data_IF_684252697051
#
_entry.id   IF_684252697051
#
_cell.length_a   1.000
_cell.length_b   1.000
_cell.length_c   1.000
_cell.angle_alpha   90.00
_cell.angle_beta   90.00
_cell.angle_gamma   90.00
#
_symmetry.space_group_name_H-M   'P 1'
#
loop_
_entity.id
_entity.type
_entity.pdbx_description
1 polymer ?
#
# COMPACT_ATOMS: atom_id res chain seq x y z
N UNK A 1 -33.36 -7.40 29.56
CA UNK A 1 -32.46 -7.17 28.86
C UNK A 1 -31.97 -5.59 28.47
N UNK A 2 -30.56 -5.66 28.65
CA UNK A 2 -29.44 -4.38 29.23
C UNK A 2 -29.78 -3.55 27.76
N UNK A 3 -30.44 -3.14 27.79
CA UNK A 3 -30.40 -1.51 26.49
C UNK A 3 -29.02 -1.04 26.91
N UNK A 4 -28.25 -0.47 25.58
CA UNK A 4 -26.73 0.40 25.61
C UNK A 4 -27.44 1.72 25.63
N UNK A 5 -27.65 2.77 26.77
CA UNK A 5 -27.67 4.06 26.43
C UNK A 5 -26.43 4.30 25.46
N UNK A 6 -27.19 5.39 24.29
CA UNK A 6 -26.60 5.67 23.43
C UNK A 6 -25.93 7.02 24.45
N UNK A 7 -24.63 7.46 24.55
CA UNK A 7 -23.70 8.50 25.00
C UNK A 7 -23.20 8.74 23.84
N UNK A 8 -23.81 10.72 24.02
CA UNK A 8 -23.36 11.55 22.92
C UNK A 8 -21.83 12.01 23.37
N UNK A 9 -21.38 11.77 24.43
CA UNK A 9 -19.99 12.85 24.53
C UNK A 9 -18.99 12.14 23.95
N UNK A 10 -18.58 12.69 22.79
CA UNK A 10 -17.11 12.29 22.02
C UNK A 10 -16.11 12.87 22.84
N UNK A 11 -15.27 12.01 23.18
CA UNK A 11 -14.20 12.23 24.10
C UNK A 11 -12.89 12.38 22.98
N UNK A 12 -11.72 13.09 23.72
CA UNK A 12 -10.57 12.70 22.63
C UNK A 12 -9.78 11.18 22.23
N UNK A 13 -10.38 10.14 23.49
CA UNK A 13 -10.10 8.95 23.18
C UNK A 13 -10.84 8.57 22.36
N UNK A 14 -11.91 8.83 22.03
CA UNK A 14 -12.94 8.30 20.93
C UNK A 14 -12.46 8.98 19.55
N UNK A 15 -12.08 10.22 19.22
CA UNK A 15 -11.02 11.04 18.79
C UNK A 15 -9.75 9.84 17.79
N UNK A 16 -9.02 9.75 19.04
CA UNK A 16 -8.33 8.68 18.79
C UNK A 16 -7.96 7.28 17.81
N UNK A 17 -9.30 6.68 18.40
CA UNK A 17 -9.61 5.71 17.98
C UNK A 17 -10.20 5.91 16.62
N UNK A 18 -11.11 6.47 16.63
CA UNK A 18 -12.37 6.59 15.18
C UNK A 18 -11.41 7.05 14.26
N UNK A 19 -10.37 8.19 14.37
CA UNK A 19 -10.28 8.94 13.00
C UNK A 19 -9.47 7.99 11.88
N UNK A 20 -8.48 7.40 12.90
CA UNK A 20 -7.63 6.75 11.85
C UNK A 20 -7.92 5.68 11.30
N UNK A 21 -9.27 4.71 11.57
CA UNK A 21 -9.75 3.89 11.26
C UNK A 21 -11.04 4.42 9.84
N UNK A 22 -11.35 5.91 9.98
CA UNK A 22 -12.43 6.63 9.32
C UNK A 22 -11.68 6.87 8.08
N UNK A 23 -10.54 7.76 8.27
CA UNK A 23 -9.05 7.65 7.46
C UNK A 23 -9.25 6.96 6.43
N UNK A 24 -8.71 5.65 6.89
CA UNK A 24 -8.51 4.72 6.09
C UNK A 24 -9.37 4.34 5.18
N UNK A 25 -10.32 3.63 5.75
CA UNK A 25 -11.53 3.42 5.17
C UNK A 25 -11.56 4.41 3.91
N UNK A 26 -12.02 5.91 4.39
CA UNK A 26 -12.48 7.03 3.20
C UNK A 26 -11.38 7.24 2.25
N UNK A 27 -10.43 6.93 2.40
CA UNK A 27 -8.93 7.71 1.45
C UNK A 27 -9.09 6.27 1.18
N UNK A 28 -8.63 5.17 1.16
CA UNK A 28 -8.38 3.90 0.71
C UNK A 28 -9.78 3.74 -0.67
N UNK A 29 -11.20 4.18 0.29
CA UNK A 29 -12.53 3.91 -0.96
C UNK A 29 -11.89 4.99 -2.05
N UNK A 30 -12.01 5.95 -1.39
CA UNK A 30 -11.64 7.28 -2.76
C UNK A 30 -10.81 6.68 -3.92
N UNK A 31 -9.82 6.22 -3.17
CA UNK A 31 -8.33 5.92 -4.08
C UNK A 31 -9.02 4.95 -4.93
N UNK A 32 -9.73 3.45 -4.67
CA UNK A 32 -10.05 2.99 -5.71
C UNK A 32 -11.14 2.85 -6.60
N UNK A 33 -12.15 3.83 -6.10
CA UNK A 33 -13.35 4.43 -7.23
C UNK A 33 -12.34 5.26 -8.26
N UNK A 34 -11.54 5.77 -7.66
CA UNK A 34 -10.71 7.08 -8.76
C UNK A 34 -10.20 5.77 -9.92
N UNK A 35 -9.51 4.67 -8.93
CA UNK A 35 -8.39 3.99 -10.04
C UNK A 35 -8.99 2.94 -10.67
N UNK A 36 -10.83 2.45 -10.59
CA UNK A 36 -10.91 2.06 -11.06
C UNK A 36 -12.59 2.65 -12.09
N UNK A 37 -12.38 3.84 -12.26
CA UNK A 37 -13.04 5.02 -13.09
C UNK A 37 -12.73 4.58 -14.28
N UNK A 38 -14.08 4.18 -15.27
CA UNK A 38 -13.88 4.15 -16.79
C UNK A 38 -13.74 5.66 -17.23
N UNK A 39 -14.41 6.50 -16.31
CA UNK A 39 -14.34 8.09 -17.24
C UNK A 39 -12.81 8.72 -17.31
N UNK A 40 -11.99 8.05 -15.67
CA UNK A 40 -10.85 9.07 -15.72
C UNK A 40 -9.73 7.73 -16.84
N UNK A 41 -9.74 6.63 -16.84
CA UNK A 41 -9.51 5.84 -17.96
C UNK A 41 -9.51 6.34 -19.58
N UNK A 42 -10.78 6.47 -19.45
CA UNK A 42 -11.03 7.37 -21.06
C UNK A 42 -10.42 8.77 -21.49
N UNK A 43 -10.38 9.14 -20.13
CA UNK A 43 -9.44 10.72 -20.78
C UNK A 43 -8.27 10.38 -21.25
N UNK A 44 -7.55 9.42 -20.80
CA UNK A 44 -6.13 9.38 -21.09
C UNK A 44 -6.57 8.74 -22.85
N UNK A 45 -7.15 7.70 -22.67
CA UNK A 45 -7.23 6.48 -23.32
C UNK A 45 -7.72 7.25 -24.67
N UNK A 46 -8.75 8.52 -25.04
CA UNK A 46 -8.99 9.48 -26.12
C UNK A 46 -8.20 10.54 -26.30
N UNK A 47 -6.85 10.39 -25.72
CA UNK A 47 -6.30 11.82 -25.94
C UNK A 47 -4.59 11.23 -25.90
N UNK A 48 -4.61 10.13 -25.77
CA UNK A 48 -2.96 9.50 -26.72
C UNK A 48 -3.11 7.93 -26.82
N UNK A 49 -2.21 7.48 -27.79
CA UNK A 49 -1.90 6.10 -27.92
C UNK A 49 -2.47 5.04 -26.97
N UNK A 50 -2.50 4.13 -27.89
CA UNK A 50 -2.74 2.94 -26.15
C UNK A 50 -1.60 2.79 -25.37
N UNK A 51 -0.37 2.68 -25.81
CA UNK A 51 0.74 2.59 -25.28
C UNK A 51 0.64 3.91 -23.94
N UNK A 52 0.71 4.96 -24.70
CA UNK A 52 1.27 5.99 -23.69
C UNK A 52 -0.12 6.40 -22.97
N UNK A 53 -0.94 6.11 -23.06
CA UNK A 53 -2.55 6.08 -23.11
C UNK A 53 -2.13 5.21 -21.39
N UNK A 54 -1.66 4.02 -21.45
CA UNK A 54 -1.60 2.85 -20.31
C UNK A 54 -0.66 3.51 -19.39
N UNK A 55 0.69 4.29 -19.98
CA UNK A 55 1.26 4.87 -18.73
C UNK A 55 1.34 5.65 -18.16
N UNK A 56 0.43 6.91 -19.16
CA UNK A 56 -0.04 7.95 -17.93
C UNK A 56 -1.32 7.41 -17.39
N UNK A 57 -2.13 7.06 -17.57
CA UNK A 57 -3.27 6.59 -16.57
C UNK A 57 -2.84 5.50 -15.84
N UNK A 58 -1.64 4.51 -15.26
CA UNK A 58 -1.31 3.95 -14.56
C UNK A 58 -0.95 4.87 -13.66
N UNK A 59 0.22 5.65 -13.83
CA UNK A 59 1.15 6.54 -13.33
C UNK A 59 0.21 7.20 -12.59
N UNK A 60 -0.60 8.32 -13.17
CA UNK A 60 -1.76 9.00 -12.83
C UNK A 60 -2.40 8.44 -11.46
N UNK A 61 -2.93 6.83 -11.84
CA UNK A 61 -3.58 6.44 -10.44
C UNK A 61 -2.84 6.15 -9.13
N UNK A 62 -1.60 5.76 -9.34
CA UNK A 62 -0.46 5.58 -8.37
C UNK A 62 -0.07 6.89 -7.97
N UNK A 63 0.04 7.93 -8.76
CA UNK A 63 0.56 9.54 -7.75
C UNK A 63 -1.05 10.20 -7.29
N UNK A 64 -1.84 9.81 -7.86
CA UNK A 64 -3.17 9.60 -6.81
C UNK A 64 -3.50 9.29 -5.82
N UNK A 65 -2.69 7.68 -5.79
CA UNK A 65 -2.65 7.16 -4.29
C UNK A 65 -1.76 7.46 -3.65
N UNK A 66 -0.68 7.81 -3.74
CA UNK A 66 0.47 8.25 -3.14
C UNK A 66 -0.07 9.36 -1.78
N UNK A 67 -1.14 10.65 -2.72
CA UNK A 67 -1.33 11.73 -2.43
C UNK A 67 -3.14 11.72 -1.35
N UNK A 68 -3.77 10.54 -2.29
CA UNK A 68 -5.10 10.12 -1.40
C UNK A 68 -4.40 9.00 -0.14
N UNK A 69 -3.60 8.29 0.00
CA UNK A 69 -3.57 7.24 1.01
C UNK A 69 -2.12 8.16 2.43
N UNK A 70 -1.40 8.37 1.45
CA UNK A 70 -0.41 9.42 1.76
C UNK A 70 -0.38 10.34 2.91
N UNK A 71 -0.32 11.35 1.82
CA UNK A 71 -0.30 12.89 2.16
C UNK A 71 -1.54 13.53 2.97
N UNK A 72 -2.65 13.36 2.43
CA UNK A 72 -3.76 13.95 3.05
C UNK A 72 -4.42 13.29 4.31
N UNK A 73 -4.48 11.84 4.69
CA UNK A 73 -4.74 11.50 6.01
C UNK A 73 -3.86 11.53 6.77
N UNK A 74 -2.36 11.88 6.51
CA UNK A 74 -1.42 12.06 7.12
C UNK A 74 -1.43 13.70 8.01
N UNK A 75 -2.14 14.44 6.94
CA UNK A 75 -2.01 15.73 7.33
C UNK A 75 -3.64 15.96 8.33
N UNK A 76 -4.50 15.33 8.45
CA UNK A 76 -5.59 15.72 9.14
C UNK A 76 -5.22 14.50 10.21
N UNK A 77 -4.48 13.33 10.25
CA UNK A 77 -4.24 12.79 11.45
C UNK A 77 -3.25 13.87 12.69
N UNK A 78 -2.40 14.47 11.76
CA UNK A 78 -1.51 15.08 12.75
C UNK A 78 -2.00 16.11 13.04
N UNK A 79 -3.24 17.29 12.06
CA UNK A 79 -3.94 18.69 12.62
C UNK A 79 -4.78 18.15 13.66
N UNK A 80 -5.14 16.98 13.94
CA UNK A 80 -6.54 16.36 14.54
C UNK A 80 -6.20 15.74 15.77
N UNK A 81 -5.15 14.71 16.05
CA UNK A 81 -4.70 14.32 16.80
C UNK A 81 -4.06 14.82 17.92
N UNK A 82 -3.89 14.51 19.27
CA UNK A 82 -3.13 15.73 20.23
C UNK A 82 -1.75 15.20 20.34
N UNK A 83 -0.91 15.75 20.24
CA UNK A 83 0.74 15.22 20.11
C UNK A 83 1.25 14.54 19.23
N UNK A 84 0.18 14.22 18.13
CA UNK A 84 0.89 13.07 16.56
C UNK A 84 1.75 14.53 16.00
N UNK A 85 2.43 13.51 15.80
CA UNK A 85 3.49 13.81 14.42
C UNK A 85 3.74 13.11 13.04
N UNK A 86 4.12 13.42 12.07
CA UNK A 86 4.93 12.75 11.13
C UNK A 86 5.91 11.74 11.77
N UNK A 87 6.80 12.00 12.76
CA UNK A 87 7.81 11.03 13.26
C UNK A 87 6.75 9.92 14.39
N UNK A 88 5.87 10.33 15.05
CA UNK A 88 5.23 9.60 15.86
C UNK A 88 4.51 8.37 14.93
N UNK A 89 3.91 8.77 13.99
CA UNK A 89 3.60 7.55 12.72
C UNK A 89 4.63 7.31 12.33
N UNK A 90 5.79 6.66 12.67
CA UNK A 90 6.42 5.76 12.02
C UNK A 90 7.03 6.23 10.76
N UNK A 91 7.58 7.92 10.46
CA UNK A 91 7.96 8.31 9.29
C UNK A 91 9.42 8.82 10.12
N UNK A 92 10.38 8.34 10.08
CA UNK A 92 11.02 8.62 11.17
C UNK A 92 12.65 7.47 11.04
N UNK A 93 13.71 8.24 11.15
CA UNK A 93 14.86 7.00 11.40
C UNK A 93 15.47 7.26 12.46
N UNK A 94 15.30 5.70 13.55
CA UNK A 94 15.74 5.25 15.19
C UNK A 94 17.20 4.72 14.10
N UNK A 95 17.93 5.10 15.12
CA UNK A 95 19.37 4.48 14.92
C UNK A 95 19.37 2.92 15.59
N UNK A 96 19.03 3.10 17.19
CA UNK A 96 18.94 1.59 17.84
C UNK A 96 18.08 0.55 16.40
N UNK A 97 17.37 0.72 15.75
CA UNK A 97 16.96 -0.17 15.34
C UNK A 97 16.76 -0.59 13.93
N UNK A 98 17.87 0.45 13.30
CA UNK A 98 18.55 0.19 11.96
C UNK A 98 18.82 -0.73 11.34
N UNK A 99 19.78 -1.50 11.75
CA UNK A 99 20.57 -2.66 11.82
C UNK A 99 19.12 -3.68 11.62
N UNK A 100 18.70 -3.84 13.02
CA UNK A 100 17.51 -4.48 13.12
C UNK A 100 16.47 -4.63 11.78
N UNK A 101 16.26 -3.04 11.37
CA UNK A 101 15.28 -3.14 9.89
C UNK A 101 15.87 -3.81 9.12
N UNK A 102 17.50 -3.44 8.52
CA UNK A 102 18.30 -3.49 7.24
C UNK A 102 17.84 -5.27 7.38
N UNK A 103 18.46 -6.29 8.27
CA UNK A 103 18.28 -7.64 8.59
C UNK A 103 17.27 -7.98 8.38
N UNK A 104 15.81 -7.02 9.14
CA UNK A 104 14.53 -8.25 7.96
C UNK A 104 14.39 -7.54 6.92
N UNK A 105 14.45 -6.33 6.28
CA UNK A 105 14.50 -6.15 5.05
C UNK A 105 15.11 -6.97 4.09
N UNK A 106 16.22 -7.31 4.32
CA UNK A 106 17.36 -8.47 3.21
C UNK A 106 16.72 -9.74 4.00
N UNK A 107 16.08 -10.36 4.72
CA UNK A 107 15.79 -11.63 5.29
C UNK A 107 14.09 -11.27 4.95
N UNK A 108 14.03 -10.98 4.78
CA UNK A 108 12.20 -11.09 3.93
C UNK A 108 12.75 -11.01 2.41
N UNK A 109 13.03 -10.20 2.14
CA UNK A 109 13.46 -10.13 0.42
C UNK A 109 13.84 -11.23 0.02
N UNK A 110 14.91 -12.07 0.37
CA UNK A 110 15.25 -13.10 0.09
C UNK A 110 14.08 -14.43 0.45
N UNK A 111 13.54 -14.08 1.00
CA UNK A 111 12.57 -15.10 1.17
C UNK A 111 10.94 -15.01 0.28
N UNK A 112 10.74 -13.37 -0.16
CA UNK A 112 9.10 -13.30 -0.95
C UNK A 112 10.00 -12.98 -2.66
N UNK A 113 11.12 -12.81 -3.18
CA UNK A 113 11.71 -12.95 -4.16
C UNK A 113 11.13 -14.09 -5.39
N UNK A 114 11.23 -15.34 -4.42
CA UNK A 114 11.37 -16.26 -5.23
C UNK A 114 9.88 -16.62 -5.26
N UNK A 115 9.04 -16.36 -3.99
CA UNK A 115 7.56 -16.66 -3.49
C UNK A 115 7.29 -16.21 -4.95
N UNK A 116 7.35 -14.74 -5.18
CA UNK A 116 6.81 -13.66 -6.38
C UNK A 116 6.94 -14.31 -7.07
N UNK A 117 8.55 -14.32 -7.47
CA UNK A 117 8.53 -14.84 -8.97
C UNK A 117 8.10 -16.25 -9.87
N UNK A 118 7.83 -16.88 -8.44
CA UNK A 118 7.60 -18.60 -9.36
C UNK A 118 5.77 -17.92 -9.62
N UNK A 119 5.20 -17.25 -8.85
CA UNK A 119 3.84 -16.81 -8.50
C UNK A 119 3.44 -15.99 -9.71
N UNK A 120 4.34 -14.79 -10.09
CA UNK A 120 4.04 -14.00 -11.51
C UNK A 120 4.74 -14.54 -12.64
N UNK A 121 5.29 -15.64 -12.63
CA UNK A 121 5.59 -16.90 -14.09
C UNK A 121 4.26 -16.91 -14.27
N UNK A 122 3.13 -17.49 -13.96
CA UNK A 122 1.79 -17.74 -13.86
C UNK A 122 0.84 -17.14 -15.06
N UNK A 123 0.60 -17.55 -16.14
CA UNK A 123 -0.05 -16.63 -16.94
C UNK A 123 -1.47 -15.82 -16.07
N UNK A 124 -2.25 -16.68 -15.37
CA UNK A 124 -3.06 -16.22 -14.57
C UNK A 124 -2.92 -14.68 -14.01
N UNK A 125 -1.90 -14.33 -13.60
CA UNK A 125 -1.01 -13.44 -13.05
C UNK A 125 -0.87 -12.49 -14.36
N UNK A 126 -1.00 -12.38 -15.20
CA UNK A 126 -0.60 -11.20 -16.13
C UNK A 126 -2.26 -10.70 -16.58
N UNK A 127 -3.35 -11.36 -16.19
CA UNK A 127 -4.63 -10.31 -16.41
C UNK A 127 -4.32 -8.94 -15.19
N UNK A 128 -3.74 -9.46 -14.00
CA UNK A 128 -2.83 -8.15 -12.81
C UNK A 128 -2.03 -7.28 -13.29
N UNK A 129 -1.17 -8.06 -13.59
CA UNK A 129 0.74 -7.49 -13.90
C UNK A 129 1.29 -7.96 -15.35
N UNK A 130 1.76 -6.50 -15.51
CA UNK A 130 1.99 -5.67 -15.29
C UNK A 130 0.88 -4.57 -15.37
N UNK A 131 0.79 -3.74 -14.98
CA UNK A 131 -0.43 -2.33 -14.35
C UNK A 131 -0.42 -1.76 -15.52
N UNK A 132 0.67 -1.43 -16.02
CA UNK A 132 0.96 -0.65 -17.28
C UNK A 132 0.71 -1.86 -18.63
N UNK A 133 -0.02 -1.25 -19.44
CA UNK A 133 -0.79 -2.23 -20.49
C UNK A 133 0.32 -2.03 -21.86
N UNK A 134 1.06 -1.39 -21.90
CA UNK A 134 2.11 -0.82 -23.08
C UNK A 134 2.20 -2.29 -23.60
N UNK A 135 2.53 -2.57 -24.92
CA UNK A 135 2.84 -3.61 -25.53
C UNK A 135 4.54 -3.59 -25.58
N UNK A 136 5.12 -2.11 -26.05
CA UNK A 136 6.24 -1.91 -26.20
C UNK A 136 7.09 -1.04 -24.82
N UNK A 137 8.30 -2.25 -23.96
CA UNK A 137 8.12 -1.00 -22.80
C UNK A 137 9.90 -0.78 -23.76
N UNK A 138 9.66 0.46 -22.59
CA UNK A 138 11.48 0.87 -22.81
C UNK A 138 12.15 1.12 -21.63
N UNK A 139 13.01 1.44 -21.20
CA UNK A 139 14.09 2.05 -20.13
C UNK A 139 13.15 2.55 -19.15
N UNK A 140 12.89 3.77 -20.03
CA UNK A 140 11.90 5.29 -19.50
C UNK A 140 10.30 4.83 -19.05
N UNK A 141 9.59 3.56 -19.70
CA UNK A 141 8.47 3.30 -19.00
C UNK A 141 8.74 2.18 -17.66
N UNK A 142 9.83 1.76 -17.72
CA UNK A 142 10.39 0.89 -16.37
C UNK A 142 10.48 1.40 -15.29
N UNK A 143 11.59 2.83 -15.74
CA UNK A 143 11.05 3.73 -14.10
C UNK A 143 10.12 4.41 -14.30
N UNK A 144 9.33 4.99 -14.76
CA UNK A 144 7.90 5.55 -14.38
C UNK A 144 7.12 4.59 -14.09
N UNK A 145 7.34 3.36 -13.84
CA UNK A 145 6.69 2.12 -13.38
C UNK A 145 7.31 1.94 -12.11
N UNK A 146 8.59 1.87 -11.89
CA UNK A 146 9.38 1.45 -10.70
C UNK A 146 8.80 2.79 -10.05
N UNK A 147 9.12 4.32 -10.10
CA UNK A 147 8.71 5.52 -9.51
C UNK A 147 7.21 5.11 -9.35
N UNK A 148 5.76 4.93 -10.07
CA UNK A 148 4.95 5.16 -10.02
C UNK A 148 4.64 3.83 -8.51
N UNK A 149 5.17 2.74 -8.37
CA UNK A 149 4.98 1.28 -7.34
C UNK A 149 5.39 2.32 -6.17
N UNK A 150 6.45 2.83 -6.66
CA UNK A 150 7.54 3.44 -5.24
C UNK A 150 6.60 4.06 -4.45
N UNK A 151 6.22 5.14 -5.36
CA UNK A 151 5.36 6.54 -4.66
C UNK A 151 3.82 5.52 -3.98
N UNK A 152 3.14 5.06 -5.06
CA UNK A 152 1.96 4.32 -4.48
C UNK A 152 2.64 3.84 -2.99
N UNK A 153 2.91 2.57 -3.10
CA UNK A 153 3.27 2.06 -1.79
C UNK A 153 3.52 2.41 -0.46
N UNK A 154 4.45 3.93 -0.80
CA UNK A 154 4.88 4.51 0.34
C UNK A 154 3.20 4.93 0.50
N UNK A 155 2.57 5.65 -0.05
CA UNK A 155 1.43 6.13 0.68
C UNK A 155 0.48 4.87 0.96
N UNK A 156 0.45 4.01 0.51
CA UNK A 156 -0.42 2.55 0.86
C UNK A 156 0.40 2.30 1.94
N UNK A 157 1.31 2.19 2.75
CA UNK A 157 2.33 1.59 3.77
C UNK A 157 2.12 2.70 4.68
N UNK A 158 2.61 3.81 4.45
CA UNK A 158 1.83 5.00 5.56
C UNK A 158 0.73 4.98 6.09
N UNK A 159 -0.50 5.09 4.96
CA UNK A 159 -1.85 4.84 5.69
C UNK A 159 -1.91 3.84 6.73
N UNK A 160 -1.61 2.58 5.97
CA UNK A 160 -1.79 0.90 7.08
C UNK A 160 -0.96 1.32 8.39
N UNK A 161 0.54 1.26 8.40
CA UNK A 161 1.41 1.29 8.90
C UNK A 161 1.58 2.41 10.36
N UNK A 162 1.18 3.62 9.53
CA UNK A 162 1.43 4.80 10.29
C UNK A 162 0.11 5.46 10.67
N UNK A 163 -0.90 5.69 9.85
CA UNK A 163 -1.99 6.56 10.43
C UNK A 163 -2.60 5.75 10.76
N UNK A 164 -3.06 4.26 10.42
CA UNK A 164 -4.26 3.79 11.18
C UNK A 164 -3.70 2.64 12.30
N UNK A 165 -2.15 1.89 12.20
CA UNK A 165 -1.71 1.11 13.00
C UNK A 165 -1.30 1.58 14.52
N UNK A 166 -0.49 2.62 14.22
CA UNK A 166 0.20 3.33 15.02
C UNK A 166 -0.46 4.03 16.11
N UNK A 167 -1.50 4.98 15.96
CA UNK A 167 -2.53 5.57 16.95
C UNK A 167 -3.50 5.00 17.61
N UNK A 168 -3.54 3.39 17.15
CA UNK A 168 -4.10 2.47 17.47
C UNK A 168 -3.65 2.33 19.16
N UNK A 169 -2.22 1.90 19.12
CA UNK A 169 -1.59 1.05 20.38
C UNK A 169 -2.27 1.09 21.51
N UNK A 170 -2.10 2.55 21.64
CA UNK A 170 -2.15 3.21 23.04
C UNK A 170 -3.15 2.89 23.73
N UNK A 171 -4.65 3.73 22.70
CA UNK A 171 -6.30 3.18 23.70
C UNK A 171 -6.40 1.55 22.94
N UNK A 172 -6.17 0.94 22.38
CA UNK A 172 -6.63 -0.63 22.81
C UNK A 172 -5.96 -1.68 22.52
N UNK A 173 -4.54 -1.37 22.99
CA UNK A 173 -3.42 -2.40 23.09
C UNK A 173 -2.73 -2.71 21.69
N UNK A 174 -2.12 -3.55 21.87
CA UNK A 174 -1.35 -3.89 20.50
C UNK A 174 -1.90 -4.69 19.67
N UNK A 175 -2.77 -6.07 20.29
CA UNK A 175 -3.30 -6.60 19.21
C UNK A 175 -4.64 -6.63 19.07
N UNK A 176 -5.44 -5.68 19.09
CA UNK A 176 -6.98 -5.33 18.51
C UNK A 176 -6.34 -4.17 17.56
N UNK A 177 -5.34 -3.29 17.70
CA UNK A 177 -4.82 -2.59 17.24
C UNK A 177 -3.75 -3.46 15.56
N UNK A 178 -2.93 -4.64 15.93
CA UNK A 178 -2.59 -5.11 14.87
C UNK A 178 -4.28 -5.93 14.15
N UNK A 179 -5.13 -6.45 14.97
CA UNK A 179 -6.38 -6.94 14.45
C UNK A 179 -7.26 -6.06 13.74
N UNK A 180 -7.51 -5.03 13.45
CA UNK A 180 -8.27 -3.57 12.69
C UNK A 180 -7.30 -3.57 11.75
N UNK A 181 -5.95 -3.57 11.85
CA UNK A 181 -4.92 -3.40 10.75
C UNK A 181 -4.84 -4.27 9.81
N UNK A 182 -4.94 -5.94 9.85
CA UNK A 182 -5.20 -6.67 9.21
C UNK A 182 -6.18 -6.91 8.51
N UNK A 183 -6.93 -6.70 8.95
CA UNK A 183 -8.40 -7.01 8.81
C UNK A 183 -8.86 -6.15 7.56
N UNK A 184 -8.17 -4.75 7.61
CA UNK A 184 -8.94 -3.78 6.82
C UNK A 184 -7.51 -3.64 5.61
N UNK A 185 -6.77 -4.27 5.99
CA UNK A 185 -5.32 -4.46 4.63
C UNK A 185 -5.84 -5.52 4.16
N UNK A 186 -6.13 -6.95 4.54
CA UNK A 186 -6.36 -7.90 3.81
C UNK A 186 -7.87 -7.61 3.20
N UNK A 187 -8.85 -6.57 3.65
CA UNK A 187 -10.10 -6.85 2.73
C UNK A 187 -9.66 -5.71 1.34
N UNK A 188 -8.70 -4.70 1.87
CA UNK A 188 -8.46 -4.29 0.08
C UNK A 188 -7.76 -5.44 -1.00
N UNK A 189 -7.45 -6.70 -0.17
CA UNK A 189 -6.72 -7.51 -1.97
C UNK A 189 -7.98 -8.99 -1.96
N UNK A 190 -9.03 -8.70 -1.14
CA UNK A 190 -10.52 -9.37 -1.86
C UNK A 190 -10.90 -9.20 -3.36
N UNK A 191 -10.22 -7.67 -3.82
CA UNK A 191 -10.63 -7.59 -5.47
C UNK A 191 -9.51 -8.36 -6.79
N UNK A 192 -8.22 -8.80 -6.12
CA UNK A 192 -7.31 -9.13 -6.49
C UNK A 192 -7.57 -11.00 -6.49
N UNK A 193 -8.36 -11.65 -5.75
CA UNK A 193 -8.91 -12.77 -5.33
C UNK A 193 -8.16 -13.59 -4.33
N UNK A 194 -8.72 -14.67 -4.16
CA UNK A 194 -8.69 -15.32 -2.84
C UNK A 194 -7.09 -15.71 -2.35
N UNK A 195 -6.47 -16.06 -3.12
CA UNK A 195 -4.88 -16.42 -2.83
C UNK A 195 -4.21 -14.81 -2.25
N UNK A 196 -4.46 -13.68 -2.61
CA UNK A 196 -3.80 -12.54 -2.81
C UNK A 196 -4.20 -11.94 -1.28
N UNK A 197 -5.85 -12.55 -1.35
CA UNK A 197 -6.80 -11.90 0.38
C UNK A 197 -6.29 -13.03 1.52
N UNK A 198 -6.03 -14.31 1.16
CA UNK A 198 -5.41 -15.16 1.91
C UNK A 198 -3.74 -14.49 2.71
N UNK A 199 -3.24 -14.49 1.54
CA UNK A 199 -1.45 -14.47 1.80
C UNK A 199 -1.56 -13.20 2.25
N UNK A 200 -2.42 -12.01 2.15
CA UNK A 200 -1.89 -10.64 2.64
C UNK A 200 -2.21 -10.83 4.75
N UNK A 201 -2.64 -11.59 5.24
CA UNK A 201 -3.42 -11.94 6.46
C UNK A 201 -1.69 -11.97 6.88
N UNK A 202 -1.24 -13.82 6.91
CA UNK A 202 0.28 -13.24 7.92
C UNK A 202 1.34 -12.37 7.12
N UNK A 203 1.03 -12.09 6.13
CA UNK A 203 2.28 -11.10 5.48
C UNK A 203 1.88 -9.70 6.32
N UNK A 204 0.43 -9.51 6.30
CA UNK A 204 0.35 -8.21 7.14
C UNK A 204 0.75 -8.32 8.76
N UNK A 205 0.05 -9.33 9.20
CA UNK A 205 0.92 -9.49 10.17
C UNK A 205 2.21 -9.48 10.99
N UNK A 206 3.03 -9.80 9.90
CA UNK A 206 4.10 -9.94 10.18
C UNK A 206 5.06 -8.41 10.08
N UNK A 207 4.12 -8.01 9.07
CA UNK A 207 4.87 -5.99 8.59
C UNK A 207 4.41 -5.25 10.05
N UNK A 208 3.20 -5.74 10.84
CA UNK A 208 2.67 -4.75 12.05
C UNK A 208 3.58 -4.73 12.77
N UNK A 209 3.81 -6.40 13.13
CA UNK A 209 4.81 -6.73 14.12
C UNK A 209 6.30 -6.02 14.13
N UNK A 210 6.63 -5.73 12.57
CA UNK A 210 8.39 -5.39 12.54
C UNK A 210 7.92 -3.99 12.35
N UNK A 211 6.81 -3.40 12.14
CA UNK A 211 6.94 -1.67 11.98
C UNK A 211 6.69 -1.27 13.48
N UNK A 212 5.73 -2.29 14.67
CA UNK A 212 5.95 -1.66 16.28
C UNK A 212 7.07 -2.10 16.46
N UNK A 213 7.76 -3.53 16.33
CA UNK A 213 9.42 -3.20 16.89
C UNK A 213 10.14 -2.55 16.50
N UNK A 214 10.30 -2.12 15.25
CA UNK A 214 11.16 -1.06 14.62
C UNK A 214 11.01 0.46 15.08
N UNK A 215 9.49 0.73 15.56
CA UNK A 215 9.32 1.70 15.05
C UNK A 215 8.97 2.93 14.35
N UNK A 216 9.07 2.22 13.19
CA UNK A 216 9.57 2.75 11.79
C UNK A 216 8.58 2.02 10.61
N UNK A 217 8.36 2.75 9.94
CA UNK A 217 7.65 1.98 8.21
C UNK A 217 8.30 1.34 7.72
N UNK A 218 9.52 1.59 7.45
CA UNK A 218 10.45 0.87 6.38
C UNK A 218 10.71 0.07 5.77
N UNK A 219 10.30 -0.83 6.59
CA UNK A 219 10.53 -2.61 6.57
C UNK A 219 9.32 -2.91 5.71
N UNK A 220 7.86 -2.68 6.24
CA UNK A 220 6.97 -2.83 5.65
C UNK A 220 7.00 -2.28 4.32
N UNK A 221 7.30 -0.78 3.95
CA UNK A 221 7.34 -0.40 2.37
C UNK A 221 8.33 -0.91 1.73
N UNK A 222 9.42 -1.15 1.92
CA UNK A 222 10.94 -1.71 1.14
C UNK A 222 10.17 -3.13 0.73
N UNK A 223 9.97 -3.75 1.47
CA UNK A 223 9.36 -5.27 1.44
C UNK A 223 8.65 -5.20 0.32
N UNK A 224 7.57 -4.23 0.44
CA UNK A 224 5.99 -4.27 -0.23
C UNK A 224 6.98 -3.50 -1.61
N UNK A 225 7.55 -2.67 -1.95
CA UNK A 225 8.61 -2.11 -3.12
C UNK A 225 9.07 -3.63 -3.93
N UNK A 226 9.80 -4.55 -3.08
CA UNK A 226 10.23 -5.62 -3.78
C UNK A 226 9.64 -6.57 -4.42
N UNK A 227 8.67 -7.05 -4.00
CA UNK A 227 7.23 -7.71 -4.21
C UNK A 227 6.73 -7.37 -5.65
N UNK A 228 6.39 -6.13 -5.61
CA UNK A 228 5.58 -5.20 -7.07
C UNK A 228 6.72 -5.29 -8.14
N UNK A 229 8.04 -4.44 -7.56
CA UNK A 229 8.84 -4.60 -8.48
C UNK A 229 9.15 -6.00 -9.26
N UNK A 230 9.12 -7.18 -8.43
CA UNK A 230 9.88 -8.37 -9.02
C UNK A 230 8.34 -8.96 -9.36
N UNK A 231 7.27 -8.79 -8.64
CA UNK A 231 5.97 -9.08 -9.83
C UNK A 231 5.76 -8.46 -11.22
N UNK A 232 6.14 -7.08 -11.48
CA UNK A 232 5.95 -6.74 -12.26
C UNK A 232 6.95 -6.96 -13.82
N UNK A 233 8.01 -6.87 -13.27
CA UNK A 233 9.53 -7.33 -14.28
C UNK A 233 9.40 -8.90 -14.02
N UNK A 234 8.58 -9.85 -13.45
CA UNK A 234 8.72 -10.80 -13.85
C UNK A 234 7.97 -11.54 -14.85
N UNK A 235 6.43 -10.64 -14.36
CA UNK A 235 5.45 -10.70 -15.25
C UNK A 235 5.72 -10.04 -16.65
N UNK A 236 6.34 -9.08 -16.90
CA UNK A 236 7.03 -8.29 -17.69
C UNK A 236 7.84 -8.95 -18.92
N UNK A 237 8.73 -10.15 -18.35
CA UNK A 237 9.41 -10.61 -18.94
C UNK A 237 8.75 -12.32 -19.58
N UNK A 238 7.97 -12.69 -18.55
CA UNK A 238 6.81 -13.99 -19.62
C UNK A 238 5.79 -13.79 -20.63
N UNK A 239 5.29 -12.49 -20.46
CA UNK A 239 3.86 -11.60 -20.78
C UNK A 239 4.32 -12.09 -22.43
N UNK A 240 3.48 -12.50 -23.48
CA UNK A 240 4.58 -12.88 -24.86
C UNK A 240 3.67 -10.96 -25.20
N UNK A 241 2.69 -10.87 -24.78
CA UNK A 241 2.19 -9.31 -25.55
C UNK A 241 2.75 -8.26 -25.36
N UNK A 242 3.85 -8.40 -24.50
CA UNK A 242 4.79 -7.04 -24.14
C UNK A 242 6.16 -7.78 -24.64
N UNK A 243 6.83 -6.15 -25.27
CA UNK A 243 8.37 -6.27 -25.51
C UNK A 243 8.90 -5.55 -25.43
N UNK A 244 10.34 -5.97 -24.24
CA UNK A 244 11.26 -4.46 -23.79
C UNK A 244 12.44 -4.44 -24.90
N UNK A 245 12.24 -2.94 -25.41
CA UNK A 245 13.09 -2.59 -26.32
C UNK A 245 14.27 -1.80 -25.95
N UNK A 246 15.95 -2.11 -25.95
CA UNK A 246 16.65 -1.62 -25.15
C UNK A 246 17.09 -0.27 -26.12
N UNK A 247 16.36 1.16 -25.63
CA UNK A 247 16.41 2.41 -26.17
C UNK A 247 16.72 2.72 -24.93
#
# INVERSE_FOLDING_TARGET
>A
MNYYKLDWLFSENDLIISLPILLTLVFFTLYWFVSKSKKIKNLFYSKYDFDRASVNHIFFTKYFGFFSMGVVPTIICVSFLPNMSIKKLGLTFIYDTTIFSLLWILGLSVLVIPLVYFSAKNPKNFINYPQIRAKTWTTKIVLINALGWFLYLFGYEFLFRGVLLIPLIEPLGMWPAVAINIALYSATHIPKGLDETIGAIPLGLVLCLLTISSGTIWIAFIVHVVMAWTNTFTALKYNPEMQFLKK
#
